data_IF_919022183056
#
_entry.id   IF_919022183056
#
_cell.length_a   1.000
_cell.length_b   1.000
_cell.length_c   1.000
_cell.angle_alpha   90.00
_cell.angle_beta   90.00
_cell.angle_gamma   90.00
#
_symmetry.space_group_name_H-M   'P 1'
#
loop_
_entity.id
_entity.type
_entity.pdbx_description
1 polymer ?
#
# COMPACT_ATOMS: atom_id res chain seq x y z
N UNK A 1 6.43 -15.44 -8.14
CA UNK A 1 6.82 -16.55 -9.39
C UNK A 1 7.87 -16.19 -9.91
N UNK A 2 9.24 -16.85 -9.28
CA UNK A 2 10.78 -16.43 -9.79
C UNK A 2 10.68 -17.91 -10.88
N UNK A 3 10.43 -17.34 -12.43
CA UNK A 3 11.24 -17.86 -13.39
C UNK A 3 12.73 -17.59 -13.67
N UNK A 4 13.49 -18.01 -13.71
CA UNK A 4 15.05 -18.15 -13.82
C UNK A 4 15.10 -18.29 -15.19
N UNK A 5 15.89 -16.81 -15.90
CA UNK A 5 16.14 -16.36 -16.83
C UNK A 5 17.14 -17.61 -17.39
N UNK A 6 17.82 -18.64 -16.89
CA UNK A 6 18.84 -19.67 -17.52
C UNK A 6 17.89 -20.80 -17.35
N UNK A 7 18.29 -22.24 -18.17
CA UNK A 7 17.55 -23.26 -18.34
C UNK A 7 19.30 -23.76 -18.80
N UNK A 8 19.46 -24.98 -17.67
CA UNK A 8 20.08 -26.33 -18.57
C UNK A 8 19.38 -27.01 -19.47
N UNK A 9 20.10 -27.26 -20.76
CA UNK A 9 19.56 -28.26 -21.35
C UNK A 9 19.81 -29.77 -20.79
N UNK A 10 18.84 -30.71 -21.38
CA UNK A 10 19.33 -32.36 -20.61
C UNK A 10 20.42 -32.29 -21.51
N UNK A 11 21.79 -33.04 -20.54
CA UNK A 11 22.97 -33.40 -20.75
C UNK A 11 23.84 -31.89 -20.46
N UNK A 12 23.56 -31.01 -20.43
CA UNK A 12 24.66 -30.07 -20.25
C UNK A 12 24.83 -29.56 -19.11
N UNK A 13 26.38 -28.92 -18.66
CA UNK A 13 26.67 -29.11 -17.32
C UNK A 13 26.81 -27.11 -17.01
N UNK A 14 26.39 -26.22 -18.24
CA UNK A 14 26.58 -25.24 -17.90
C UNK A 14 24.99 -24.37 -18.04
N UNK A 15 24.40 -23.14 -17.00
CA UNK A 15 23.42 -22.86 -17.91
C UNK A 15 23.66 -21.91 -18.85
N UNK A 16 22.54 -21.89 -19.92
CA UNK A 16 22.42 -21.25 -21.26
C UNK A 16 21.12 -20.34 -21.17
N UNK A 17 21.21 -19.08 -21.46
CA UNK A 17 20.35 -18.00 -21.43
C UNK A 17 19.08 -18.52 -22.76
N UNK A 18 17.89 -18.23 -22.28
CA UNK A 18 16.65 -19.12 -23.18
C UNK A 18 16.60 -18.16 -24.92
N UNK A 19 16.27 -18.48 -25.59
CA UNK A 19 16.58 -18.40 -26.99
C UNK A 19 15.61 -17.23 -27.36
N UNK A 20 14.36 -17.38 -26.83
CA UNK A 20 13.13 -16.57 -27.41
C UNK A 20 13.05 -15.26 -26.41
N UNK A 21 14.68 -14.61 -25.78
CA UNK A 21 14.48 -13.34 -24.89
C UNK A 21 15.05 -12.46 -26.08
N UNK A 22 13.68 -11.59 -26.77
CA UNK A 22 14.30 -10.21 -27.25
C UNK A 22 14.55 -9.55 -26.29
N UNK A 23 14.98 -8.16 -26.19
CA UNK A 23 15.73 -7.40 -25.28
C UNK A 23 14.89 -7.24 -24.74
N UNK A 24 15.32 -7.28 -23.21
CA UNK A 24 14.35 -6.84 -22.07
C UNK A 24 14.26 -5.42 -22.00
N UNK A 25 13.63 -4.68 -22.06
CA UNK A 25 13.45 -3.30 -21.04
C UNK A 25 13.05 -3.49 -19.76
N UNK A 26 14.04 -3.21 -18.79
CA UNK A 26 14.21 -3.38 -17.26
C UNK A 26 12.75 -3.06 -16.62
N UNK A 27 11.35 -3.67 -16.79
CA UNK A 27 10.67 -3.60 -15.76
C UNK A 27 11.23 -3.58 -14.29
N UNK A 28 11.53 -2.39 -13.71
CA UNK A 28 11.61 -1.87 -12.73
C UNK A 28 10.34 -2.28 -11.64
N UNK A 29 10.42 -3.25 -10.88
CA UNK A 29 9.45 -3.72 -10.30
C UNK A 29 9.39 -2.60 -8.98
N UNK A 30 8.76 -1.91 -8.41
CA UNK A 30 8.81 -1.15 -7.11
C UNK A 30 9.46 -1.98 -6.01
N UNK A 31 10.34 -1.72 -5.55
CA UNK A 31 10.93 -2.20 -4.38
C UNK A 31 10.44 -2.47 -3.15
N UNK A 32 9.35 -3.39 -3.29
CA UNK A 32 8.72 -4.14 -1.77
C UNK A 32 9.38 -4.46 -0.63
N UNK A 33 10.79 -4.53 -0.87
CA UNK A 33 11.42 -5.21 0.48
C UNK A 33 12.63 -3.93 1.05
N UNK A 34 13.00 -2.99 0.49
CA UNK A 34 13.95 -1.76 1.04
C UNK A 34 13.52 -0.27 1.15
N UNK A 35 13.00 -0.23 2.47
CA UNK A 35 13.00 0.88 3.03
C UNK A 35 14.42 1.12 3.07
N UNK A 36 14.88 2.57 2.43
CA UNK A 36 15.46 3.81 2.72
C UNK A 36 17.33 3.37 2.55
N UNK A 37 17.73 3.64 1.44
CA UNK A 37 18.78 5.05 1.39
C UNK A 37 18.50 4.87 -0.52
N UNK A 38 18.81 5.88 -0.68
CA UNK A 38 19.30 6.42 -2.20
C UNK A 38 20.56 6.62 -2.48
N UNK A 39 21.29 5.55 -2.75
CA UNK A 39 22.98 5.55 -2.90
C UNK A 39 23.13 6.23 -3.72
N UNK A 40 24.76 6.60 -2.71
CA UNK A 40 25.04 8.22 -3.20
C UNK A 40 24.72 9.53 -3.33
N UNK A 41 23.38 9.80 -2.51
CA UNK A 41 22.63 10.93 -1.96
C UNK A 41 23.61 11.55 -1.08
N UNK A 42 24.21 12.60 -0.78
CA UNK A 42 24.83 13.51 -0.25
C UNK A 42 23.92 14.51 0.30
N UNK A 43 22.78 15.60 1.33
CA UNK A 43 22.91 14.23 2.38
C UNK A 43 21.92 12.98 2.38
N UNK A 44 22.44 11.77 3.19
CA UNK A 44 21.45 10.84 2.70
C UNK A 44 19.98 11.16 2.36
N UNK A 45 18.99 10.84 1.26
CA UNK A 45 17.77 10.92 0.74
C UNK A 45 16.96 9.17 0.95
N UNK A 46 15.92 9.16 1.04
CA UNK A 46 15.23 8.12 0.87
C UNK A 46 15.10 8.23 -0.65
N UNK A 47 14.48 6.87 -0.98
CA UNK A 47 14.36 6.66 -2.44
C UNK A 47 13.37 7.88 -3.14
N UNK A 48 12.17 8.09 -2.28
CA UNK A 48 10.92 8.70 -2.41
C UNK A 48 11.07 10.23 -2.87
N UNK A 49 11.86 10.57 -1.38
CA UNK A 49 12.79 12.36 -1.57
C UNK A 49 13.55 12.40 -2.79
N UNK A 50 14.57 11.52 -2.99
CA UNK A 50 15.54 11.10 -4.47
C UNK A 50 14.44 11.36 -5.52
N UNK A 51 13.50 10.73 -6.25
CA UNK A 51 12.46 10.91 -6.59
C UNK A 51 12.13 12.12 -7.11
N UNK A 52 11.19 12.68 -5.78
CA UNK A 52 10.77 14.02 -5.74
C UNK A 52 11.50 15.36 -6.51
N UNK A 53 13.10 15.09 -6.14
CA UNK A 53 14.23 15.94 -6.32
C UNK A 53 14.10 15.78 -7.99
N UNK A 54 14.13 14.34 -8.74
CA UNK A 54 13.85 14.33 -9.79
C UNK A 54 13.29 14.78 -10.73
N UNK A 55 11.61 14.80 -10.22
CA UNK A 55 10.37 15.49 -11.07
C UNK A 55 10.58 16.50 -10.02
N UNK A 56 10.98 17.00 -9.59
CA UNK A 56 11.60 18.95 -9.22
C UNK A 56 12.15 19.41 -10.57
N UNK A 57 13.30 18.64 -10.53
CA UNK A 57 14.21 18.89 -11.58
C UNK A 57 13.91 19.52 -13.05
N UNK A 58 12.72 18.20 -13.40
CA UNK A 58 12.43 17.91 -14.45
C UNK A 58 11.06 18.94 -14.88
N UNK A 59 10.89 19.73 -13.92
CA UNK A 59 10.04 21.04 -13.80
C UNK A 59 8.54 21.10 -13.47
N UNK A 60 8.15 19.40 -12.57
CA UNK A 60 6.73 19.39 -12.42
C UNK A 60 7.04 19.81 -10.77
N UNK A 61 7.39 21.00 -10.27
CA UNK A 61 7.64 21.45 -8.90
C UNK A 61 6.05 21.04 -8.02
N UNK A 62 4.95 21.86 -9.00
CA UNK A 62 3.27 21.14 -8.45
C UNK A 62 2.98 20.39 -8.27
N UNK A 63 3.13 19.32 -9.22
CA UNK A 63 2.44 17.90 -8.69
C UNK A 63 3.20 17.25 -7.80
N UNK A 64 4.68 17.84 -7.16
CA UNK A 64 5.48 17.40 -6.00
C UNK A 64 5.22 17.82 -4.93
N UNK A 65 4.61 18.90 -4.87
CA UNK A 65 3.95 19.65 -3.90
C UNK A 65 2.58 18.86 -3.09
N UNK A 66 1.47 18.82 -4.64
CA UNK A 66 0.76 18.00 -4.17
C UNK A 66 0.56 17.10 -4.11
N UNK A 67 1.33 16.22 -4.44
CA UNK A 67 1.77 14.46 -4.28
C UNK A 67 1.85 14.85 -3.01
N UNK A 68 2.84 15.36 -1.97
CA UNK A 68 3.28 15.60 -0.56
C UNK A 68 1.97 16.58 0.18
N UNK A 69 1.26 17.11 -0.35
CA UNK A 69 -0.03 17.67 0.40
C UNK A 69 -1.05 16.18 0.83
N UNK A 70 -1.22 15.79 -0.07
CA UNK A 70 -1.99 14.60 -0.35
C UNK A 70 -1.27 13.02 0.01
N UNK A 71 -0.15 13.09 0.71
CA UNK A 71 0.54 11.99 1.46
C UNK A 71 0.18 12.64 2.82
N UNK A 72 0.72 13.99 3.10
CA UNK A 72 0.27 14.17 4.76
C UNK A 72 -0.97 13.98 4.63
N UNK A 73 -2.31 14.79 4.13
CA UNK A 73 -3.67 13.78 4.35
C UNK A 73 -3.97 13.17 4.35
N UNK A 74 -3.50 12.01 3.60
CA UNK A 74 -3.52 10.65 3.77
C UNK A 74 -3.26 10.25 5.11
N UNK A 75 -1.73 10.29 5.12
CA UNK A 75 -1.49 9.86 6.55
C UNK A 75 -2.10 10.10 8.19
N UNK A 76 -2.65 11.95 8.05
CA UNK A 76 -3.30 12.55 9.07
C UNK A 76 -4.69 11.70 8.51
N UNK A 77 -5.38 11.16 7.80
CA UNK A 77 -6.93 10.69 7.66
C UNK A 77 -6.71 8.85 8.67
N UNK A 78 -5.95 8.40 8.27
CA UNK A 78 -5.29 7.34 8.98
C UNK A 78 -5.04 7.34 10.19
N UNK A 79 -4.19 7.88 10.61
CA UNK A 79 -3.71 8.80 11.72
C UNK A 79 -5.27 8.94 13.13
N UNK A 80 -5.96 9.78 12.52
CA UNK A 80 -7.22 10.25 13.28
C UNK A 80 -8.26 9.51 13.86
N UNK A 81 -8.40 8.27 13.28
CA UNK A 81 -9.02 7.08 13.88
C UNK A 81 -8.61 5.85 12.89
N UNK A 82 -7.03 5.29 13.55
CA UNK A 82 -6.85 3.96 13.24
C UNK A 82 -7.12 3.05 13.30
N UNK A 83 -8.42 2.79 14.15
CA UNK A 83 -9.22 1.83 13.67
C UNK A 83 -10.55 1.84 13.24
N UNK A 84 -10.73 3.03 12.20
CA UNK A 84 -11.75 2.99 11.10
C UNK A 84 -10.98 3.43 9.57
N UNK A 85 -9.60 3.64 10.03
CA UNK A 85 -8.53 4.06 8.92
C UNK A 85 -8.58 2.90 8.10
N UNK A 86 -7.69 1.73 8.87
CA UNK A 86 -7.01 0.55 8.78
C UNK A 86 -8.45 -0.16 8.43
N UNK A 87 -8.64 -0.28 6.79
CA UNK A 87 -9.83 -0.84 6.34
C UNK A 87 -9.88 -2.73 6.18
N UNK A 88 -8.83 -3.46 6.75
CA UNK A 88 -8.33 -4.56 6.02
C UNK A 88 -8.39 -4.69 8.12
N UNK A 89 -8.25 -4.07 8.56
CA UNK A 89 -8.70 -4.14 10.48
C UNK A 89 -7.63 -4.93 11.06
N UNK A 90 -6.82 -4.93 10.73
CA UNK A 90 -5.45 -4.87 11.12
C UNK A 90 -3.92 -4.47 12.54
N UNK A 91 -4.55 -3.04 12.46
CA UNK A 91 -4.57 -2.34 13.36
C UNK A 91 -5.04 -2.35 14.62
N UNK A 92 -6.94 -2.77 14.82
CA UNK A 92 -7.64 -3.25 15.84
C UNK A 92 -6.86 -4.55 16.18
N UNK A 93 -7.07 -5.48 15.42
CA UNK A 93 -6.37 -7.03 15.81
C UNK A 93 -5.29 -6.92 16.92
N UNK A 94 -4.26 -6.38 15.86
CA UNK A 94 -3.08 -5.83 16.69
C UNK A 94 -2.92 -5.11 17.99
N UNK A 95 -3.45 -4.30 18.23
CA UNK A 95 -4.08 -3.26 19.47
C UNK A 95 -4.77 -4.38 20.45
N UNK A 96 -5.73 -5.07 20.25
CA UNK A 96 -6.81 -5.87 20.97
C UNK A 96 -5.45 -6.90 21.26
N UNK A 97 -4.91 -7.31 20.60
CA UNK A 97 -3.84 -8.38 20.88
C UNK A 97 -3.04 -8.03 22.08
N UNK A 98 -2.43 -6.76 21.88
CA UNK A 98 -1.11 -6.10 22.98
C UNK A 98 -1.98 -5.55 24.20
N UNK A 99 -2.98 -4.55 23.85
CA UNK A 99 -3.48 -3.62 24.98
C UNK A 99 -4.94 -4.54 25.70
N UNK A 100 -5.73 -5.59 25.12
CA UNK A 100 -6.71 -6.07 25.49
C UNK A 100 -6.71 -7.84 25.14
N UNK A 101 -5.52 -8.35 26.05
CA UNK A 101 -4.84 -9.35 25.27
C UNK A 101 -6.32 -11.00 25.68
N UNK A 102 -6.74 -10.75 26.84
CA UNK A 102 -8.35 -11.59 27.68
C UNK A 102 -9.38 -11.43 26.73
N UNK A 103 -9.26 -10.47 25.82
CA UNK A 103 -10.66 -9.99 24.74
C UNK A 103 -10.16 -10.85 23.86
N UNK A 104 -8.54 -10.58 22.94
CA UNK A 104 -8.20 -11.00 22.15
C UNK A 104 -8.37 -12.48 21.93
N UNK A 105 -8.04 -13.18 23.83
CA UNK A 105 -7.65 -14.62 22.85
C UNK A 105 -9.14 -15.45 23.47
N UNK A 106 -10.22 -14.68 23.85
CA UNK A 106 -11.43 -15.24 24.33
C UNK A 106 -12.56 -15.12 22.59
N UNK A 107 -12.27 -14.26 21.50
CA UNK A 107 -13.00 -14.26 20.47
C UNK A 107 -12.68 -15.13 19.25
N UNK A 108 -13.63 -14.97 18.32
CA UNK A 108 -13.06 -14.99 16.82
C UNK A 108 -12.51 -13.83 16.23
N UNK A 109 -11.02 -14.40 15.48
CA UNK A 109 -10.02 -13.64 15.13
C UNK A 109 -9.81 -13.74 13.77
N UNK A 110 -10.77 -14.71 12.94
CA UNK A 110 -10.32 -15.37 11.51
C UNK A 110 -10.38 -14.30 10.69
N UNK A 111 -11.22 -13.07 10.46
CA UNK A 111 -11.33 -12.10 9.78
C UNK A 111 -11.08 -10.49 10.61
N UNK A 112 -9.93 -10.00 10.69
CA UNK A 112 -9.97 -8.89 10.94
C UNK A 112 -10.69 -7.51 10.48
N UNK A 113 -11.12 -7.36 9.30
CA UNK A 113 -11.80 -6.69 8.74
C UNK A 113 -13.88 -6.74 9.44
N UNK A 114 -13.76 -7.97 9.28
CA UNK A 114 -15.15 -8.23 10.57
C UNK A 114 -15.12 -7.42 11.74
N UNK A 115 -13.74 -8.30 12.66
CA UNK A 115 -14.14 -7.95 13.65
C UNK A 115 -14.01 -6.27 13.97
N UNK A 116 -13.13 -5.21 13.32
CA UNK A 116 -13.11 -4.35 13.36
C UNK A 116 -14.71 -3.59 13.43
N UNK A 117 -15.38 -3.80 12.67
CA UNK A 117 -16.75 -3.58 12.53
C UNK A 117 -17.45 -4.17 13.79
N UNK A 118 -17.40 -4.71 14.31
CA UNK A 118 -18.40 -5.46 15.65
C UNK A 118 -18.50 -4.27 16.89
N UNK A 119 -19.69 -3.94 16.81
CA UNK A 119 -19.63 -3.54 18.18
C UNK A 119 -19.91 -4.58 19.02
N UNK A 120 -19.65 -5.51 19.39
CA UNK A 120 -19.81 -6.42 20.32
C UNK A 120 -19.00 -8.13 19.83
N UNK A 121 -18.33 -8.99 20.78
CA UNK A 121 -17.62 -10.17 20.00
C UNK A 121 -18.24 -11.28 21.26
N UNK A 122 -18.89 -12.69 20.69
CA UNK A 122 -19.22 -13.04 21.44
C UNK A 122 -17.90 -14.15 21.95
N UNK A 123 -17.84 -14.41 23.60
CA UNK A 123 -17.06 -15.29 23.89
C UNK A 123 -16.86 -16.30 23.41
N UNK A 124 -15.83 -17.08 23.43
CA UNK A 124 -15.70 -18.68 22.81
C UNK A 124 -15.47 -19.35 23.95
N UNK A 125 -15.74 -18.92 25.66
CA UNK A 125 -15.62 -19.49 26.36
C UNK A 125 -17.54 -19.25 26.81
N UNK A 126 -17.77 -18.73 26.56
CA UNK A 126 -19.64 -18.74 26.64
C UNK A 126 -20.14 -18.28 25.66
N UNK A 127 -20.14 -19.21 24.64
CA UNK A 127 -20.90 -18.74 23.04
C UNK A 127 -22.22 -18.35 22.76
N UNK A 128 -22.88 -19.04 23.63
CA UNK A 128 -24.66 -18.76 23.82
C UNK A 128 -25.05 -17.20 24.76
N UNK A 129 -24.40 -17.11 25.47
CA UNK A 129 -24.21 -16.17 26.64
C UNK A 129 -24.38 -14.96 26.25
N UNK A 130 -25.15 -13.94 26.23
CA UNK A 130 -25.51 -12.43 26.19
C UNK A 130 -24.76 -12.04 26.61
N UNK A 131 -24.51 -12.69 28.41
CA UNK A 131 -24.17 -11.46 29.35
C UNK A 131 -21.98 -11.06 29.49
N UNK A 132 -21.90 -12.66 28.76
CA UNK A 132 -20.60 -12.77 28.42
C UNK A 132 -20.09 -12.42 27.11
N UNK A 133 -21.02 -10.91 26.63
CA UNK A 133 -19.44 -10.57 25.25
C UNK A 133 -19.26 -9.60 25.62
N UNK A 134 -17.92 -9.62 24.73
CA UNK A 134 -16.88 -8.31 25.03
C UNK A 134 -17.30 -7.36 24.10
N UNK A 135 -17.07 -5.88 24.78
CA UNK A 135 -17.73 -4.45 24.11
C UNK A 135 -16.68 -4.18 23.10
N UNK A 136 -16.28 -4.58 21.95
CA UNK A 136 -15.51 -3.86 20.66
C UNK A 136 -15.74 -2.33 21.01
N UNK A 137 -16.54 -1.60 20.69
CA UNK A 137 -17.03 -0.17 21.01
C UNK A 137 -16.52 0.31 21.21
N UNK A 138 -16.33 0.21 22.47
CA UNK A 138 -15.74 0.85 24.04
C UNK A 138 -14.34 0.84 23.84
N UNK A 139 -13.70 0.06 23.10
CA UNK A 139 -12.18 -0.20 22.61
C UNK A 139 -11.77 0.90 21.58
N UNK A 140 -10.74 1.98 21.77
CA UNK A 140 -10.48 3.13 21.10
C UNK A 140 -8.94 2.81 20.80
N UNK A 141 -8.44 2.87 19.49
CA UNK A 141 -7.11 3.18 18.88
C UNK A 141 -6.69 4.68 19.17
N UNK A 142 -5.58 5.05 20.28
CA UNK A 142 -5.50 6.17 20.31
C UNK A 142 -5.24 7.28 18.86
N UNK A 143 -5.45 8.09 18.55
CA UNK A 143 -5.47 9.08 17.66
C UNK A 143 -4.07 9.61 17.85
N UNK A 144 -3.25 10.42 16.73
CA UNK A 144 -1.61 10.99 16.71
C UNK A 144 -1.12 11.54 17.80
N UNK A 145 -2.51 12.69 17.76
CA UNK A 145 -1.63 13.67 19.46
C UNK A 145 -1.82 12.62 20.60
N UNK A 146 -2.35 11.98 21.12
CA UNK A 146 -2.73 10.93 22.04
C UNK A 146 -1.57 10.36 22.07
N UNK A 147 -1.35 9.67 21.20
CA UNK A 147 -0.05 8.57 20.79
C UNK A 147 1.32 9.08 21.05
N UNK A 148 1.59 10.57 20.57
CA UNK A 148 2.97 11.41 20.68
C UNK A 148 2.57 12.19 22.30
N UNK A 149 1.67 12.12 22.90
CA UNK A 149 1.71 12.70 24.40
C UNK A 149 1.63 11.73 25.13
N UNK A 150 1.70 10.12 25.00
CA UNK A 150 2.18 8.80 25.41
C UNK A 150 3.45 9.13 25.28
N UNK A 151 4.14 9.23 24.29
CA UNK A 151 5.63 8.57 24.05
C UNK A 151 6.60 9.38 24.76
N UNK A 152 6.07 11.03 24.51
CA UNK A 152 6.55 12.39 25.29
C UNK A 152 6.40 11.94 26.97
N UNK A 153 6.51 10.84 27.51
CA UNK A 153 6.26 10.13 28.82
C UNK A 153 7.27 9.18 28.55
N UNK A 154 7.54 8.75 27.81
CA UNK A 154 8.55 7.75 27.93
C UNK A 154 10.10 8.02 28.02
N UNK A 155 10.94 7.71 28.83
CA UNK A 155 11.98 8.38 29.58
C UNK A 155 12.83 6.86 28.81
N UNK A 156 13.35 6.18 27.73
CA UNK A 156 14.30 5.06 27.55
C UNK A 156 15.46 4.78 28.49
N UNK A 157 15.92 5.72 29.16
CA UNK A 157 17.22 5.33 30.12
C UNK A 157 16.95 4.88 31.27
N UNK A 158 14.82 5.54 31.45
CA UNK A 158 14.59 4.93 33.08
C UNK A 158 13.93 3.67 32.85
N UNK A 159 13.43 3.33 31.97
CA UNK A 159 12.50 2.29 31.45
C UNK A 159 12.51 1.23 29.75
N UNK A 160 12.43 0.52 30.19
CA UNK A 160 11.76 -0.37 28.78
C UNK A 160 10.55 0.11 28.16
N UNK A 161 9.73 -0.14 26.99
CA UNK A 161 8.91 0.35 26.04
C UNK A 161 7.15 -0.75 26.68
N UNK A 162 6.52 -0.65 26.74
CA UNK A 162 5.41 -1.35 27.23
C UNK A 162 4.53 -1.82 25.67
N UNK A 163 4.13 -2.92 26.26
CA UNK A 163 3.12 -3.61 24.95
C UNK A 163 2.39 -1.89 24.47
N UNK A 164 1.69 -0.91 24.75
CA UNK A 164 0.63 -0.28 23.99
C UNK A 164 1.79 0.74 23.69
N UNK A 165 2.63 1.26 24.15
CA UNK A 165 3.48 2.66 23.29
C UNK A 165 3.96 1.44 22.07
N UNK A 166 4.55 0.40 22.21
CA UNK A 166 4.83 -0.67 20.94
C UNK A 166 4.17 -0.73 19.51
N UNK A 167 2.84 -1.53 20.12
CA UNK A 167 1.70 -1.29 19.13
C UNK A 167 1.45 0.18 18.22
N UNK A 168 1.40 1.41 19.37
CA UNK A 168 1.28 2.75 18.62
C UNK A 168 1.99 3.08 17.49
N UNK A 169 3.50 3.14 18.08
CA UNK A 169 4.52 2.73 17.60
C UNK A 169 4.48 2.52 15.83
N UNK A 170 4.39 1.15 16.28
CA UNK A 170 3.99 0.50 15.10
C UNK A 170 2.84 1.36 14.16
N UNK A 171 1.81 1.07 14.11
CA UNK A 171 0.59 1.80 13.57
C UNK A 171 1.27 3.26 13.15
N UNK A 172 1.96 4.07 13.99
CA UNK A 172 2.32 5.02 13.23
C UNK A 172 3.04 5.27 12.32
N UNK A 173 3.93 4.31 12.47
CA UNK A 173 5.39 4.25 11.46
C UNK A 173 4.77 3.33 10.13
N UNK A 174 3.55 2.36 10.14
CA UNK A 174 3.25 1.58 8.97
C UNK A 174 2.12 2.76 8.24
N UNK A 175 1.11 3.73 8.96
CA UNK A 175 0.81 4.87 8.24
C UNK A 175 1.37 5.31 7.42
N UNK A 176 2.67 5.84 7.87
CA UNK A 176 3.85 6.18 7.30
C UNK A 176 3.92 6.16 5.69
N UNK A 177 4.12 4.18 6.22
CA UNK A 177 5.25 3.83 4.80
C UNK A 177 3.71 3.32 3.74
N UNK A 178 2.50 2.60 4.33
CA UNK A 178 1.40 2.32 3.08
C UNK A 178 1.14 3.70 2.37
N UNK A 179 0.92 4.57 2.60
CA UNK A 179 1.23 6.12 2.05
C UNK A 179 2.14 6.55 1.30
N UNK A 180 3.52 5.89 1.94
CA UNK A 180 4.45 6.16 1.12
C UNK A 180 5.06 5.58 -0.23
N UNK A 181 4.40 4.08 -0.30
CA UNK A 181 3.76 3.68 -1.34
C UNK A 181 3.36 4.19 -2.10
N UNK A 182 2.32 4.72 -2.21
CA UNK A 182 1.37 5.54 -3.58
C UNK A 182 1.75 6.44 -3.31
N UNK A 183 2.46 7.59 -2.24
CA UNK A 183 3.77 8.60 -3.03
C UNK A 183 4.33 8.17 -4.27
N UNK A 184 5.39 7.44 -3.88
CA UNK A 184 6.27 6.62 -4.91
C UNK A 184 5.55 6.24 -6.12
N UNK A 185 4.08 5.59 -6.42
CA UNK A 185 3.92 5.66 -7.68
C UNK A 185 3.41 6.70 -8.20
N UNK A 186 2.49 7.56 -7.36
CA UNK A 186 2.53 9.10 -8.13
C UNK A 186 3.10 9.52 -8.78
N UNK A 187 4.53 9.90 -7.95
CA UNK A 187 6.11 10.60 -8.12
C UNK A 187 6.42 9.88 -9.49
N UNK A 188 6.20 8.46 -9.84
CA UNK A 188 6.79 7.91 -11.16
C UNK A 188 5.99 7.56 -11.72
N UNK A 189 5.01 8.15 -11.88
CA UNK A 189 3.99 7.60 -12.97
C UNK A 189 4.37 9.99 -13.35
N UNK A 190 4.61 10.49 -12.66
CA UNK A 190 5.12 11.67 -13.18
C UNK A 190 5.83 12.01 -13.85
N UNK A 191 7.30 11.46 -13.15
CA UNK A 191 8.83 11.01 -13.97
C UNK A 191 8.21 10.55 -15.31
N UNK A 192 7.30 9.57 -15.50
CA UNK A 192 7.31 8.82 -16.68
C UNK A 192 6.56 9.93 -17.82
N UNK A 193 5.75 10.11 -17.48
CA UNK A 193 5.13 11.72 -18.47
C UNK A 193 5.72 12.79 -18.65
N UNK A 194 6.69 12.93 -17.87
CA UNK A 194 8.08 14.11 -18.22
C UNK A 194 9.13 13.55 -19.30
N UNK A 195 9.33 12.34 -18.80
CA UNK A 195 10.05 11.56 -19.91
C UNK A 195 9.88 11.26 -21.70
N UNK A 196 8.04 11.20 -21.42
CA UNK A 196 7.81 11.09 -23.43
C UNK A 196 7.77 12.56 -23.53
N UNK A 197 7.92 12.07 -25.14
CA UNK A 197 7.86 14.22 -25.94
C UNK A 197 6.76 14.62 -25.70
N UNK A 198 6.50 15.99 -25.90
CA UNK A 198 5.49 16.30 -25.88
C UNK A 198 4.65 16.18 -26.86
N UNK A 199 3.50 15.91 -26.45
CA UNK A 199 2.33 15.54 -27.89
C UNK A 199 1.77 13.72 -27.51
N UNK A 200 3.29 13.28 -26.81
CA UNK A 200 2.76 11.90 -27.33
C UNK A 200 1.98 10.78 -26.36
N UNK A 201 1.42 9.92 -26.51
CA UNK A 201 0.10 9.28 -25.65
C UNK A 201 0.99 8.20 -24.71
N UNK A 202 0.86 8.79 -23.36
CA UNK A 202 1.09 7.97 -21.93
C UNK A 202 0.33 6.87 -21.49
N UNK A 203 0.81 5.49 -22.08
CA UNK A 203 -0.60 4.44 -20.93
C UNK A 203 0.62 4.28 -19.92
N UNK A 204 -0.26 4.06 -18.59
CA UNK A 204 0.31 3.59 -17.95
C UNK A 204 -0.81 2.09 -16.86
N UNK A 205 0.13 1.12 -16.86
CA UNK A 205 -0.48 -0.07 -16.40
C UNK A 205 -0.11 0.30 -14.86
N UNK A 206 -0.48 0.13 -13.80
CA UNK A 206 0.04 0.21 -12.63
C UNK A 206 -0.56 -1.65 -11.80
N UNK A 207 0.32 -2.04 -11.26
CA UNK A 207 0.09 -3.86 -10.54
C UNK A 207 0.20 -3.01 -8.93
N UNK A 208 -1.10 -3.22 -8.31
CA UNK A 208 -0.90 -2.77 -7.10
C UNK A 208 -1.87 -3.41 -6.39
N UNK A 209 -2.41 -3.68 -5.03
CA UNK A 209 -3.53 -4.10 -4.19
C UNK A 209 -4.30 -2.87 -4.51
N UNK A 210 -5.61 -3.53 -4.32
CA UNK A 210 -6.90 -2.82 -5.02
C UNK A 210 -7.20 -1.38 -3.60
N UNK A 211 -6.15 -1.40 -2.70
CA UNK A 211 -6.27 0.28 -2.06
C UNK A 211 -5.36 1.25 -2.41
N UNK A 212 -4.06 0.77 -2.85
CA UNK A 212 -2.93 1.39 -3.18
C UNK A 212 -3.59 1.63 -4.89
N UNK A 213 -4.37 0.98 -5.78
CA UNK A 213 -4.85 1.87 -6.77
C UNK A 213 -6.02 2.70 -6.15
N UNK A 214 -6.65 2.51 -5.75
CA UNK A 214 -7.61 3.21 -5.40
C UNK A 214 -7.01 4.73 -4.83
N UNK A 215 -6.29 4.62 -3.91
CA UNK A 215 -6.04 5.55 -3.59
C UNK A 215 -5.04 6.64 -4.84
N UNK A 216 -4.41 6.07 -5.21
CA UNK A 216 -3.32 6.78 -6.63
C UNK A 216 -4.71 6.98 -7.47
N UNK A 217 -6.14 6.28 -8.12
CA UNK A 217 -7.09 6.81 -9.14
C UNK A 217 -7.31 8.09 -8.04
N UNK A 218 -7.67 7.97 -6.80
CA UNK A 218 -8.93 9.14 -6.32
C UNK A 218 -7.55 10.86 -6.01
N UNK A 219 -6.31 10.41 -6.18
CA UNK A 219 -5.40 11.66 -6.66
C UNK A 219 -5.23 12.35 -7.56
N UNK A 220 -5.39 10.90 -8.79
CA UNK A 220 -5.14 11.54 -10.37
C UNK A 220 -6.66 12.20 -10.68
N UNK A 221 -7.56 11.49 -10.03
CA UNK A 221 -9.42 12.39 -10.17
C UNK A 221 -9.29 13.67 -9.79
N UNK A 222 -8.82 13.87 -8.62
CA UNK A 222 -8.41 15.51 -7.67
C UNK A 222 -7.83 16.63 -9.31
N UNK A 223 -7.12 15.65 -9.96
CA UNK A 223 -5.81 16.19 -11.02
C UNK A 223 -7.24 16.44 -12.23
N UNK A 224 -8.25 16.28 -11.96
CA UNK A 224 -8.89 16.06 -13.79
C UNK A 224 -9.07 14.60 -14.57
N UNK A 225 -8.12 14.14 -14.30
CA UNK A 225 -8.40 12.57 -14.95
C UNK A 225 -9.18 11.94 -14.27
N UNK A 226 -9.62 11.17 -15.24
CA UNK A 226 -11.01 10.07 -15.18
C UNK A 226 -11.11 9.35 -15.83
N UNK A 227 -11.85 8.33 -15.96
CA UNK A 227 -11.75 6.82 -16.77
C UNK A 227 -12.54 6.66 -18.15
N UNK A 228 -13.21 7.95 -18.34
CA UNK A 228 -13.72 8.26 -19.60
C UNK A 228 -13.50 7.53 -21.16
N UNK A 229 -13.65 7.07 -21.59
CA UNK A 229 -13.21 5.89 -22.88
C UNK A 229 -12.44 4.63 -22.52
N UNK A 230 -12.53 4.37 -21.35
CA UNK A 230 -11.73 2.87 -20.74
C UNK A 230 -12.55 2.22 -20.16
N UNK A 231 -12.52 0.93 -20.72
CA UNK A 231 -13.44 -0.46 -20.57
C UNK A 231 -13.11 -0.52 -18.39
N UNK A 232 -14.62 -0.61 -18.23
CA UNK A 232 -14.93 -0.80 -16.82
C UNK A 232 -14.06 -0.03 -15.65
N UNK A 233 -13.99 1.35 -16.16
CA UNK A 233 -13.41 2.34 -15.84
C UNK A 233 -11.58 2.08 -15.35
N UNK A 234 -11.38 1.84 -16.52
CA UNK A 234 -9.94 1.09 -16.30
C UNK A 234 -9.66 0.08 -15.65
N UNK A 235 -10.50 -0.73 -14.56
CA UNK A 235 -10.23 -1.83 -13.54
C UNK A 235 -10.13 -3.01 -14.23
N UNK A 236 -8.79 -3.76 -14.04
CA UNK A 236 -8.78 -5.13 -14.80
C UNK A 236 -8.15 -6.09 -13.00
N UNK A 237 -9.41 -6.96 -12.51
CA UNK A 237 -9.19 -7.98 -11.50
C UNK A 237 -10.34 -8.43 -11.22
N UNK A 238 -10.47 -8.83 -9.98
CA UNK A 238 -11.36 -9.21 -8.86
C UNK A 238 -10.88 -8.18 -7.51
N UNK A 239 -12.02 -7.98 -6.80
CA UNK A 239 -11.86 -7.45 -5.66
C UNK A 239 -11.82 -8.52 -4.49
N UNK A 240 -12.42 -9.65 -4.18
CA UNK A 240 -12.38 -10.59 -3.84
C UNK A 240 -11.95 -11.98 -4.61
N UNK A 241 -10.87 -12.71 -4.25
CA UNK A 241 -10.44 -14.28 -4.84
C UNK A 241 -10.57 -15.02 -4.31
N UNK A 242 -11.16 -15.96 -4.24
CA UNK A 242 -11.67 -17.08 -3.93
C UNK A 242 -9.69 -18.04 -3.64
N UNK A 243 -9.74 -18.57 -2.05
CA UNK A 243 -8.70 -18.92 -1.69
C UNK A 243 -7.77 -19.89 -3.03
N UNK A 244 -8.50 -20.57 -2.97
CA UNK A 244 -8.32 -21.37 -4.03
C UNK A 244 -8.30 -21.31 -5.75
N UNK A 245 -8.45 -19.81 -6.10
CA UNK A 245 -8.59 -19.13 -7.46
C UNK A 245 -7.57 -18.60 -7.59
N UNK A 246 -7.07 -19.29 -8.99
CA UNK A 246 -5.36 -19.10 -9.29
C UNK A 246 -5.27 -17.36 -9.48
N UNK A 247 -4.49 -16.37 -8.91
CA UNK A 247 -4.33 -14.86 -9.16
C UNK A 247 -4.04 -14.24 -10.65
N UNK A 248 -4.10 -15.01 -11.90
CA UNK A 248 -3.73 -14.98 -13.19
C UNK A 248 -4.72 -13.81 -13.55
N UNK A 249 -4.21 -12.54 -13.72
CA UNK A 249 -5.04 -11.36 -14.49
C UNK A 249 -4.97 -11.67 -16.37
N UNK A 250 -5.86 -12.06 -16.66
CA UNK A 250 -6.17 -11.87 -18.35
C UNK A 250 -6.26 -10.58 -18.66
N UNK A 251 -5.31 -10.03 -19.17
CA UNK A 251 -4.91 -8.20 -19.90
C UNK A 251 -6.35 -8.92 -20.84
N UNK A 252 -6.81 -7.29 -20.92
CA UNK A 252 -7.67 -6.81 -22.29
C UNK A 252 -7.12 -7.20 -23.30
N UNK A 253 -7.58 -6.94 -24.55
CA UNK A 253 -7.10 -7.01 -26.29
C UNK A 253 -6.06 -5.79 -25.68
N UNK A 254 -7.22 -4.32 -25.75
CA UNK A 254 -6.57 -3.25 -25.96
C UNK A 254 -5.55 -2.96 -24.70
N UNK A 255 -5.00 -3.47 -24.03
CA UNK A 255 -3.69 -3.08 -23.24
C UNK A 255 -2.31 -4.41 -24.06
N UNK A 256 -2.85 -4.68 -25.14
CA UNK A 256 -1.55 -5.62 -26.03
C UNK A 256 -2.02 -4.79 -27.05
N UNK A 257 -3.50 -3.66 -27.74
CA UNK A 257 -3.23 -2.85 -28.64
C UNK A 257 -3.50 -2.04 -28.83
N UNK A 258 -2.46 -0.68 -28.42
CA UNK A 258 -3.15 0.44 -27.87
C UNK A 258 -4.13 1.22 -28.92
N UNK A 259 -4.42 0.54 -30.28
CA UNK A 259 -5.30 1.58 -31.02
C UNK A 259 -6.67 1.58 -30.30
N UNK A 260 -6.94 0.39 -30.08
CA UNK A 260 -8.32 -0.15 -29.00
C UNK A 260 -8.43 0.68 -27.64
N UNK A 261 -7.14 1.17 -27.12
CA UNK A 261 -7.12 1.96 -25.83
C UNK A 261 -7.32 3.76 -25.98
N UNK A 262 -6.98 4.20 -27.30
CA UNK A 262 -7.40 5.47 -27.70
C UNK A 262 -8.16 5.22 -28.78
N UNK A 263 -9.30 5.00 -28.75
CA UNK A 263 -10.37 4.94 -29.66
C UNK A 263 -10.52 6.61 -30.52
N UNK A 264 -9.90 6.60 -31.57
CA UNK A 264 -9.39 7.79 -32.35
C UNK A 264 -10.82 8.29 -32.41
N UNK A 265 -11.24 9.36 -32.26
CA UNK A 265 -12.58 10.15 -32.90
C UNK A 265 -12.11 10.22 -34.69
#
# INVERSE_FOLDING_TARGET
CLRSLAYVPPGGTAPLRRPSARRKVPVRSAPVDRYLKARGSQPPRTWVSGLAEQVRAAGAEEEVAAARAWYASSVEALLSDPKEGDTEGDYFAAYLRACHREIYEDIDRSDPEELRRLDFAKSLEHPKSKKHRHNLKSIRIPNVDVAFKEFGRFDPEKRVTNARERVLGQILVDSFNLRLVDLAIILTVVKIVLAAAPGEPVVIVFYGGEDHAAHVAKFWGQRCFNYSGLPKNGFIGKRQWEEDEPRGLTFPSYLHDFSELFPVP
#
